data_IF_089651423093
#
_entry.id   IF_089651423093
#
_cell.length_a   1.000
_cell.length_b   1.000
_cell.length_c   1.000
_cell.angle_alpha   90.00
_cell.angle_beta   90.00
_cell.angle_gamma   90.00
#
_symmetry.space_group_name_H-M   'P 1'
#
loop_
_entity.id
_entity.type
_entity.pdbx_description
1 polymer ?
#
# COMPACT_ATOMS: atom_id res chain seq x y z
N UNK A 1 20.67 3.09 16.11
CA UNK A 1 19.60 2.76 15.31
C UNK A 1 18.40 3.45 15.01
N UNK A 2 18.21 3.55 13.70
CA UNK A 2 17.00 3.84 13.40
C UNK A 2 16.28 2.64 13.02
N UNK A 3 15.32 2.59 13.82
CA UNK A 3 14.90 1.15 13.38
C UNK A 3 13.40 1.73 12.52
N UNK A 4 14.17 1.73 11.18
CA UNK A 4 13.70 1.52 9.99
C UNK A 4 11.81 0.58 10.03
N UNK A 5 10.87 1.24 9.97
CA UNK A 5 9.80 0.40 9.97
C UNK A 5 9.75 -0.52 8.43
N UNK A 6 9.25 -1.60 9.03
CA UNK A 6 9.29 -2.91 7.89
C UNK A 6 8.10 -2.89 7.21
N UNK A 7 7.66 -2.80 5.75
CA UNK A 7 5.87 -3.14 4.88
C UNK A 7 6.07 -3.95 5.79
N UNK A 8 4.50 -4.75 5.88
CA UNK A 8 4.44 -6.00 6.25
C UNK A 8 3.49 -6.68 5.33
N UNK A 9 4.03 -5.96 4.49
CA UNK A 9 3.33 -7.03 2.90
C UNK A 9 4.78 -7.20 2.17
N UNK A 10 6.00 -6.96 1.74
CA UNK A 10 6.87 -6.91 1.00
C UNK A 10 8.06 -7.25 1.73
N UNK A 11 8.08 -6.79 3.33
CA UNK A 11 8.77 -6.92 4.01
C UNK A 11 10.44 -5.87 4.11
N UNK A 12 10.05 -5.28 2.81
CA UNK A 12 11.04 -4.11 2.86
C UNK A 12 11.12 -3.07 3.66
N UNK A 13 12.51 -2.15 3.79
CA UNK A 13 12.51 -1.11 5.06
C UNK A 13 11.49 -0.40 4.00
N UNK A 14 10.45 0.47 4.77
CA UNK A 14 10.33 1.88 4.60
C UNK A 14 10.63 3.15 4.36
N UNK A 15 11.38 3.66 3.60
CA UNK A 15 12.42 4.67 3.67
C UNK A 15 11.38 5.93 3.39
N UNK A 16 10.46 6.15 3.52
CA UNK A 16 9.76 7.37 3.62
C UNK A 16 8.54 7.55 4.37
N UNK A 17 7.39 7.60 3.98
CA UNK A 17 6.29 7.69 4.66
C UNK A 17 5.66 6.02 4.53
N UNK A 18 5.20 6.09 6.19
CA UNK A 18 4.61 4.79 6.18
C UNK A 18 2.79 4.90 6.10
N UNK A 19 2.41 4.02 4.88
CA UNK A 19 0.63 4.12 5.17
C UNK A 19 0.49 2.87 5.64
N UNK A 20 -0.81 2.97 6.04
CA UNK A 20 -2.23 2.24 6.92
C UNK A 20 -2.89 1.48 6.58
N UNK A 21 -3.10 0.52 5.93
CA UNK A 21 -4.10 0.01 5.11
C UNK A 21 -4.41 -0.86 5.86
N UNK A 22 -6.26 -1.23 5.70
CA UNK A 22 -6.69 -2.57 6.75
C UNK A 22 -5.76 -2.63 8.04
N UNK A 23 -5.88 -1.48 8.84
CA UNK A 23 -5.22 -1.90 10.08
C UNK A 23 -3.14 -2.17 10.00
N UNK A 24 -2.61 -2.51 8.94
CA UNK A 24 -0.95 -2.63 8.57
C UNK A 24 -0.29 -2.19 7.91
N UNK A 25 0.98 -1.63 8.59
CA UNK A 25 2.04 -0.78 8.16
C UNK A 25 2.43 -1.26 6.97
N UNK A 26 2.35 -0.73 5.47
CA UNK A 26 2.74 -1.19 4.23
C UNK A 26 3.77 -0.03 3.92
N UNK A 27 4.88 -0.22 2.73
CA UNK A 27 4.95 1.13 1.92
C UNK A 27 3.94 1.54 1.16
N UNK A 28 3.92 2.94 0.09
CA UNK A 28 3.36 3.35 -0.76
C UNK A 28 2.88 2.56 -1.91
N UNK A 29 3.58 1.73 -2.46
CA UNK A 29 3.72 0.59 -3.29
C UNK A 29 2.74 -0.57 -3.03
N UNK A 30 2.80 -0.64 -2.11
CA UNK A 30 1.90 -2.00 -1.51
C UNK A 30 1.10 -0.87 -1.34
N UNK A 31 0.32 -0.38 -0.80
CA UNK A 31 -0.75 1.16 -0.40
C UNK A 31 -1.58 1.18 -1.71
N UNK A 32 -0.80 1.58 -2.70
CA UNK A 32 -1.31 1.56 -3.81
C UNK A 32 -2.15 0.96 -4.97
N UNK A 33 -1.11 -0.85 -4.87
CA UNK A 33 -1.67 -1.72 -5.34
C UNK A 33 -3.01 -2.23 -4.26
N UNK A 34 -3.29 -2.31 -3.44
CA UNK A 34 -4.06 -2.64 -2.16
C UNK A 34 -5.53 -1.77 -2.81
N UNK A 35 -4.93 -0.25 -2.78
CA UNK A 35 -6.23 0.46 -3.12
C UNK A 35 -6.75 0.29 -4.52
N UNK A 36 -5.55 0.34 -5.62
CA UNK A 36 -6.55 -0.18 -7.07
C UNK A 36 -7.53 -1.30 -7.21
N UNK A 37 -6.80 -2.63 -6.01
CA UNK A 37 -7.01 -3.80 -5.81
C UNK A 37 -8.87 -3.60 -5.58
N UNK A 38 -8.61 -2.69 -4.56
CA UNK A 38 -9.96 -2.65 -3.71
C UNK A 38 -10.93 -1.35 -4.22
N UNK A 39 -10.72 -0.43 -5.44
CA UNK A 39 -11.26 -0.04 -6.33
C UNK A 39 -12.66 -0.91 -7.13
N UNK A 40 -13.54 -1.06 -6.82
CA UNK A 40 -14.46 -1.72 -8.14
C UNK A 40 -14.02 -1.48 -9.40
N UNK A 41 -13.60 -2.05 -10.58
CA UNK A 41 -13.26 -2.17 -11.43
C UNK A 41 -14.45 -1.76 -12.42
N UNK A 42 -15.08 -0.35 -12.11
CA UNK A 42 -16.60 -0.38 -13.14
C UNK A 42 -15.84 0.93 -13.60
N UNK A 43 -14.47 1.44 -13.81
CA UNK A 43 -14.84 2.21 -15.13
C UNK A 43 -15.17 1.45 -16.50
N UNK A 44 -16.31 0.87 -16.18
CA UNK A 44 -17.07 0.80 -17.17
C UNK A 44 -17.34 2.07 -18.37
N UNK A 45 -16.57 2.34 -19.25
CA UNK A 45 -16.37 3.09 -20.64
C UNK A 45 -17.70 2.63 -20.98
N UNK A 46 -18.57 3.43 -20.83
CA UNK A 46 -19.85 3.01 -21.42
C UNK A 46 -19.52 3.83 -23.30
N UNK A 47 -19.71 3.26 -24.09
CA UNK A 47 -19.02 3.27 -25.38
C UNK A 47 -20.05 4.32 -25.85
#
# INVERSE_FOLDING_TARGET
METGINCSKCGKPISGEVYEFKGVKICEDCYLDDVIASQPKSCAMRR
#
